data_IF_505082515182
#
_entry.id   IF_505082515182
#
_cell.length_a   1.000
_cell.length_b   1.000
_cell.length_c   1.000
_cell.angle_alpha   90.00
_cell.angle_beta   90.00
_cell.angle_gamma   90.00
#
_symmetry.space_group_name_H-M   'P 1'
#
loop_
_entity.id
_entity.type
_entity.pdbx_description
1 polymer ?
#
# COMPACT_ATOMS: atom_id res chain seq x y z
N UNK A 1 1.06 -7.94 32.72
CA UNK A 1 0.14 -7.82 32.44
C UNK A 1 0.04 -6.37 31.54
N UNK A 2 -0.36 -6.20 29.85
CA UNK A 2 -0.34 -5.61 28.94
C UNK A 2 -0.06 -6.55 27.49
N UNK A 3 0.57 -5.42 26.49
CA UNK A 3 1.19 -6.07 25.38
C UNK A 3 2.87 -6.21 26.12
N UNK A 4 3.29 -6.79 25.42
CA UNK A 4 4.53 -7.30 25.19
C UNK A 4 5.01 -6.78 23.78
N UNK A 5 6.42 -6.11 23.84
CA UNK A 5 7.16 -4.91 23.62
C UNK A 5 8.19 -5.51 23.27
N UNK A 6 9.08 -5.93 21.94
CA UNK A 6 10.04 -7.01 21.09
C UNK A 6 10.71 -5.39 21.17
N UNK A 7 11.97 -4.63 21.27
CA UNK A 7 12.74 -3.84 20.73
C UNK A 7 13.53 -3.97 19.83
N UNK A 8 13.91 -5.52 19.49
CA UNK A 8 15.17 -6.09 18.59
C UNK A 8 14.63 -6.89 17.47
N UNK A 9 13.07 -5.72 17.05
CA UNK A 9 12.18 -6.16 16.08
C UNK A 9 12.02 -5.01 14.81
N UNK A 10 12.19 -3.99 15.16
CA UNK A 10 11.81 -2.68 14.40
C UNK A 10 12.30 -3.06 13.10
N UNK A 11 13.26 -3.10 12.89
CA UNK A 11 14.13 -2.99 11.20
C UNK A 11 13.09 -4.13 10.36
N UNK A 12 12.30 -5.41 10.66
CA UNK A 12 12.05 -6.49 10.48
C UNK A 12 10.76 -6.60 9.60
N UNK A 13 10.07 -5.33 10.13
CA UNK A 13 8.70 -4.65 9.46
C UNK A 13 9.04 -4.71 8.03
N UNK A 14 10.40 -3.84 7.67
CA UNK A 14 9.97 -3.35 6.20
C UNK A 14 11.95 -4.13 5.46
N UNK A 15 12.58 -4.29 6.30
CA UNK A 15 14.05 -5.55 5.56
C UNK A 15 13.12 -6.18 5.03
N UNK A 16 13.83 -6.74 3.62
CA UNK A 16 13.89 -7.34 2.66
C UNK A 16 11.88 -7.13 2.26
N UNK A 17 11.37 -5.37 1.92
CA UNK A 17 10.25 -5.42 1.74
C UNK A 17 9.24 -6.47 0.40
N UNK A 18 10.73 -6.62 -0.60
CA UNK A 18 9.97 -7.61 -1.51
C UNK A 18 9.20 -8.69 -0.98
N UNK A 19 9.78 -9.58 0.06
CA UNK A 19 9.11 -10.71 0.83
C UNK A 19 7.71 -10.49 0.76
N UNK A 20 7.99 -9.07 2.04
CA UNK A 20 6.26 -9.13 2.36
C UNK A 20 5.44 -8.35 1.50
N UNK A 21 6.01 -8.18 0.33
CA UNK A 21 5.21 -7.73 -0.59
C UNK A 21 4.85 -9.41 -2.12
N UNK A 22 5.53 -10.20 -1.74
CA UNK A 22 5.25 -11.02 -2.80
C UNK A 22 5.09 -12.23 -1.85
N UNK A 23 4.82 -12.01 -0.35
CA UNK A 23 4.24 -12.94 -0.02
C UNK A 23 2.75 -12.44 0.28
N UNK A 24 2.54 -11.46 0.82
CA UNK A 24 0.65 -10.82 0.61
C UNK A 24 0.59 -11.03 -0.62
N UNK A 25 1.09 -10.78 -1.98
CA UNK A 25 0.39 -11.04 -3.21
C UNK A 25 0.01 -12.26 -3.61
N UNK A 26 0.50 -13.27 -3.35
CA UNK A 26 0.55 -14.60 -3.19
C UNK A 26 -0.41 -14.97 -2.61
N UNK A 27 -0.33 -15.12 -1.20
CA UNK A 27 -1.72 -15.14 -0.29
C UNK A 27 -3.02 -14.43 -0.59
N UNK A 28 -2.89 -13.40 -1.27
CA UNK A 28 -4.32 -13.20 -2.24
C UNK A 28 -4.81 -14.07 -3.14
N UNK A 29 -3.66 -13.83 -3.95
CA UNK A 29 -4.01 -14.60 -5.22
C UNK A 29 -4.04 -16.38 -4.98
N UNK A 30 -3.84 -16.65 -4.27
CA UNK A 30 -4.43 -18.16 -3.92
C UNK A 30 -5.71 -18.57 -3.15
N UNK A 31 -5.89 -17.71 -2.52
CA UNK A 31 -7.49 -17.37 -2.37
C UNK A 31 -8.36 -17.38 -3.09
N UNK A 32 -8.03 -16.43 -4.16
CA UNK A 32 -8.77 -15.93 -5.54
C UNK A 32 -8.76 -17.33 -6.63
N UNK A 33 -7.61 -17.67 -6.30
CA UNK A 33 -7.72 -18.42 -7.82
C UNK A 33 -8.27 -19.82 -6.60
N UNK A 34 -8.17 -20.64 -5.81
CA UNK A 34 -8.93 -21.34 -5.09
C UNK A 34 -10.44 -21.21 -5.18
N UNK A 35 -10.83 -19.92 -5.18
CA UNK A 35 -12.63 -19.71 -5.16
C UNK A 35 -13.13 -19.67 -6.76
N UNK A 36 -11.98 -19.50 -7.57
CA UNK A 36 -12.47 -19.46 -8.96
C UNK A 36 -12.36 -20.93 -9.58
N UNK A 37 -11.09 -21.78 -8.92
CA UNK A 37 -11.14 -23.28 -9.23
C UNK A 37 -12.44 -23.80 -8.65
N UNK A 38 -13.11 -23.24 -7.54
CA UNK A 38 -13.85 -24.30 -6.75
C UNK A 38 -15.23 -24.14 -7.51
N UNK A 39 -15.65 -22.36 -7.84
CA UNK A 39 -16.97 -21.98 -8.59
C UNK A 39 -16.88 -23.22 -10.26
N UNK A 40 -15.70 -22.61 -10.52
CA UNK A 40 -15.22 -23.76 -11.93
C UNK A 40 -15.95 -25.03 -11.76
N UNK A 41 -15.47 -25.82 -10.54
CA UNK A 41 -15.72 -27.18 -10.75
C UNK A 41 -17.45 -27.37 -10.76
N UNK A 42 -17.85 -26.07 -10.04
CA UNK A 42 -19.55 -26.24 -9.96
C UNK A 42 -19.94 -25.67 -11.00
N UNK A 43 -19.71 -24.71 -11.99
CA UNK A 43 -20.15 -24.21 -12.83
C UNK A 43 -20.09 -25.19 -14.36
N UNK A 44 -18.45 -25.74 -14.29
CA UNK A 44 -18.34 -26.79 -15.59
C UNK A 44 -18.24 -28.22 -14.90
N UNK A 45 -18.81 -29.42 -15.35
CA UNK A 45 -17.97 -30.85 -15.08
C UNK A 45 -16.68 -31.34 -15.34
N UNK A 46 -16.98 -30.55 -16.48
CA UNK A 46 -15.65 -30.98 -17.29
C UNK A 46 -14.52 -30.59 -16.80
N UNK A 47 -14.56 -29.59 -15.53
CA UNK A 47 -13.24 -28.30 -15.15
C UNK A 47 -12.76 -29.47 -14.10
N UNK A 48 -11.50 -29.54 -14.16
CA UNK A 48 -10.53 -30.55 -13.39
C UNK A 48 -9.91 -29.14 -12.47
N UNK A 49 -10.03 -29.50 -10.64
CA UNK A 49 -9.28 -28.72 -10.03
C UNK A 49 -8.24 -29.13 -9.82
N UNK A 50 -7.58 -28.27 -10.09
CA UNK A 50 -5.58 -28.33 -10.30
C UNK A 50 -5.34 -28.62 -8.62
N UNK A 51 -5.92 -29.51 -7.79
CA UNK A 51 -5.31 -29.88 -6.35
C UNK A 51 -3.60 -29.70 -6.12
N UNK A 52 -3.42 -30.61 -7.00
CA UNK A 52 -2.20 -30.70 -6.52
C UNK A 52 -0.77 -29.97 -6.98
N UNK A 53 -0.84 -29.02 -7.86
CA UNK A 53 -0.23 -27.86 -8.13
C UNK A 53 -0.23 -26.86 -7.26
N UNK A 54 -1.95 -26.40 -6.70
CA UNK A 54 -2.18 -25.48 -5.95
C UNK A 54 -1.61 -25.69 -4.24
N UNK A 55 -1.72 -26.90 -4.08
CA UNK A 55 -0.92 -27.78 -2.93
C UNK A 55 0.90 -27.46 -2.67
N UNK A 56 0.82 -27.63 -3.89
CA UNK A 56 2.75 -26.86 -4.14
C UNK A 56 2.76 -25.71 -4.19
N UNK A 57 2.69 -24.71 -4.69
CA UNK A 57 2.29 -23.61 -4.19
C UNK A 57 2.07 -23.20 -2.70
N UNK A 58 1.07 -23.20 -2.14
CA UNK A 58 0.80 -23.11 -0.93
C UNK A 58 2.38 -23.86 0.05
N UNK A 59 2.57 -25.01 -0.38
CA UNK A 59 3.47 -25.20 0.67
C UNK A 59 4.69 -24.03 0.88
N UNK A 60 5.68 -24.00 -0.83
CA UNK A 60 6.13 -22.74 -1.39
C UNK A 60 5.94 -21.54 -0.19
N UNK A 61 4.89 -20.94 -0.19
CA UNK A 61 4.53 -19.76 0.07
C UNK A 61 4.69 -20.13 1.83
N UNK A 62 4.29 -21.31 2.24
CA UNK A 62 4.20 -21.29 3.81
C UNK A 62 5.45 -21.62 3.93
N UNK A 63 6.31 -22.19 3.36
CA UNK A 63 8.10 -22.18 3.63
C UNK A 63 9.20 -21.08 3.53
N UNK A 64 7.95 -20.10 2.14
CA UNK A 64 8.54 -18.70 2.64
C UNK A 64 8.29 -17.73 3.59
N UNK A 65 7.16 -18.02 4.56
CA UNK A 65 6.58 -17.06 5.85
C UNK A 65 7.81 -17.44 6.84
N UNK A 66 8.31 -18.74 6.53
CA UNK A 66 9.89 -18.97 7.86
C UNK A 66 10.38 -17.50 8.58
N UNK A 67 10.26 -17.45 9.64
CA UNK A 67 10.40 -16.77 10.38
C UNK A 67 12.25 -15.50 10.34
N UNK A 68 12.76 -16.33 9.61
CA UNK A 68 13.95 -15.29 8.91
C UNK A 68 14.00 -14.99 7.56
N UNK A 69 12.88 -15.47 6.69
CA UNK A 69 12.85 -15.52 5.40
C UNK A 69 11.54 -13.99 5.45
N UNK A 70 10.75 -14.32 6.02
CA UNK A 70 9.58 -13.26 5.52
C UNK A 70 10.12 -11.98 6.57
N UNK A 71 10.95 -11.99 7.77
CA UNK A 71 11.29 -10.27 8.32
C UNK A 71 12.73 -9.96 7.34
N UNK A 72 13.09 -10.82 6.80
CA UNK A 72 14.00 -10.13 6.14
C UNK A 72 15.71 -10.48 6.47
N UNK A 73 15.53 -11.47 7.55
CA UNK A 73 16.67 -11.32 7.77
C UNK A 73 17.59 -12.84 8.13
N UNK A 74 16.92 -13.70 6.17
CA UNK A 74 17.95 -14.73 5.99
C UNK A 74 18.93 -14.21 5.38
N UNK A 75 19.78 -15.27 5.21
CA UNK A 75 21.46 -14.21 3.96
C UNK A 75 20.53 -14.95 2.79
N UNK A 76 21.53 -14.25 1.86
CA UNK A 76 21.62 -13.12 0.83
C UNK A 76 20.37 -14.01 -0.28
N UNK A 77 21.27 -15.13 -0.18
CA UNK A 77 20.74 -16.53 -1.21
C UNK A 77 19.59 -16.91 -0.78
N UNK A 78 19.42 -17.02 0.35
CA UNK A 78 17.80 -17.49 0.74
C UNK A 78 16.58 -16.43 -0.19
N UNK A 79 16.78 -15.02 0.37
CA UNK A 79 16.41 -14.44 -0.33
C UNK A 79 15.92 -14.45 -1.54
N UNK A 80 16.89 -13.99 -2.73
CA UNK A 80 16.95 -15.05 -3.74
C UNK A 80 16.22 -15.87 -4.07
N UNK A 81 16.08 -17.03 -3.75
CA UNK A 81 15.42 -18.07 -4.06
C UNK A 81 14.09 -17.67 -3.57
N UNK A 82 13.51 -16.91 -2.13
CA UNK A 82 12.23 -16.79 -2.16
C UNK A 82 11.18 -15.82 -3.44
N UNK A 83 12.27 -15.08 -3.76
CA UNK A 83 11.69 -14.13 -4.65
C UNK A 83 11.65 -14.34 -6.34
N UNK A 84 12.54 -15.73 -6.52
CA UNK A 84 12.03 -16.72 -7.46
C UNK A 84 10.96 -17.26 -7.33
N UNK A 85 10.74 -17.76 -6.44
CA UNK A 85 9.65 -18.78 -5.91
C UNK A 85 8.27 -17.93 -5.85
N UNK A 86 8.19 -16.40 -5.41
CA UNK A 86 7.14 -15.26 -5.42
C UNK A 86 6.89 -15.04 -7.33
N UNK A 87 7.87 -14.62 -7.82
CA UNK A 87 8.32 -15.04 -9.20
C UNK A 87 7.02 -15.73 -10.19
N UNK A 88 7.21 -16.88 -9.97
CA UNK A 88 6.90 -18.48 -10.48
C UNK A 88 6.02 -18.28 -10.15
N UNK A 89 5.24 -18.48 -8.85
CA UNK A 89 3.69 -18.83 -8.48
C UNK A 89 2.98 -18.16 -9.15
N UNK A 90 3.28 -16.67 -8.89
CA UNK A 90 2.19 -15.78 -8.65
C UNK A 90 1.70 -15.80 -10.40
N UNK A 91 3.04 -15.99 -11.34
CA UNK A 91 2.72 -16.13 -12.63
C UNK A 91 1.67 -17.32 -12.69
N UNK A 92 2.05 -18.37 -12.02
CA UNK A 92 1.29 -19.53 -12.60
C UNK A 92 -0.30 -19.51 -12.02
N UNK A 93 -0.49 -18.88 -10.63
CA UNK A 93 -1.50 -18.41 -9.76
C UNK A 93 -2.55 -17.89 -11.16
N UNK A 94 -2.27 -17.14 -11.80
CA UNK A 94 -2.93 -15.82 -12.70
C UNK A 94 -3.09 -16.78 -13.87
N UNK A 95 -2.28 -17.53 -14.14
CA UNK A 95 -2.70 -18.36 -15.50
C UNK A 95 -4.21 -19.36 -14.94
N UNK A 96 -4.12 -20.16 -13.80
CA UNK A 96 -4.98 -20.90 -13.32
C UNK A 96 -5.80 -20.16 -13.21
N UNK A 97 -5.86 -18.88 -12.35
CA UNK A 97 -7.29 -18.07 -12.33
C UNK A 97 -7.30 -17.54 -13.52
N UNK A 98 -7.05 -17.56 -14.29
CA UNK A 98 -7.43 -17.17 -16.45
C UNK A 98 -8.29 -18.38 -17.03
N UNK A 99 -7.79 -19.33 -16.41
CA UNK A 99 -8.30 -20.51 -16.97
C UNK A 99 -9.83 -20.98 -16.62
N UNK A 100 -9.42 -20.83 -14.97
CA UNK A 100 -10.87 -21.27 -13.99
C UNK A 100 -11.91 -20.06 -14.38
N UNK A 101 -11.75 -19.23 -15.09
CA UNK A 101 -12.66 -17.65 -15.41
C UNK A 101 -13.15 -17.67 -16.66
N UNK A 102 -12.16 -18.47 -17.87
CA UNK A 102 -12.59 -19.17 -18.90
C UNK A 102 -13.76 -20.14 -18.85
N UNK A 103 -13.28 -21.13 -18.12
CA UNK A 103 -14.19 -22.29 -17.73
C UNK A 103 -15.68 -22.00 -17.76
N UNK A 104 -15.41 -20.90 -16.22
CA UNK A 104 -16.75 -20.33 -15.85
C UNK A 104 -17.83 -19.72 -17.31
N UNK A 105 -16.91 -18.97 -17.82
CA UNK A 105 -17.62 -18.19 -18.97
C UNK A 105 -17.95 -19.19 -19.85
N UNK A 106 -17.62 -20.26 -20.48
CA UNK A 106 -17.47 -21.15 -21.39
C UNK A 106 -19.15 -21.88 -21.35
N UNK A 107 -19.22 -22.44 -19.40
CA UNK A 107 -20.52 -23.23 -19.06
C UNK A 107 -21.75 -22.20 -19.30
N UNK A 108 -21.36 -21.00 -18.94
CA UNK A 108 -22.79 -19.98 -19.07
C UNK A 108 -23.45 -19.69 -20.37
N UNK A 109 -23.09 -20.45 -21.14
CA UNK A 109 -23.69 -20.13 -22.64
C UNK A 109 -25.07 -20.17 -22.98
N UNK A 110 -25.90 -19.80 -21.56
CA UNK A 110 -27.12 -19.87 -21.75
C UNK A 110 -27.71 -18.23 -22.17
N UNK A 111 -29.36 -18.06 -22.81
CA UNK A 111 -29.58 -16.79 -22.99
C UNK A 111 -30.03 -16.01 -22.09
N UNK A 112 -29.75 -16.47 -20.71
CA UNK A 112 -30.20 -15.37 -19.90
C UNK A 112 -29.40 -14.59 -19.31
N UNK A 113 -27.99 -14.69 -19.69
CA UNK A 113 -27.03 -14.62 -19.15
C UNK A 113 -26.10 -13.01 -20.50
N UNK A 114 -27.03 -12.84 -21.07
CA UNK A 114 -26.95 -11.92 -22.02
C UNK A 114 -26.48 -9.77 -21.29
N UNK A 115 -26.42 -9.35 -20.04
CA UNK A 115 -26.27 -8.94 -19.02
C UNK A 115 -24.49 -8.93 -19.11
N UNK A 116 -23.64 -8.05 -19.94
CA UNK A 116 -22.04 -7.96 -20.08
C UNK A 116 -21.65 -7.94 -18.51
N UNK A 117 -21.40 -9.19 -18.10
CA UNK A 117 -21.04 -9.31 -16.69
C UNK A 117 -19.73 -10.57 -16.44
N UNK A 118 -18.85 -10.71 -16.68
CA UNK A 118 -17.70 -11.83 -16.29
C UNK A 118 -17.86 -11.95 -14.73
N UNK A 119 -17.30 -12.87 -14.40
CA UNK A 119 -17.25 -12.97 -12.74
C UNK A 119 -15.42 -12.76 -13.01
N UNK A 120 -14.99 -11.59 -12.94
CA UNK A 120 -13.59 -11.09 -13.09
C UNK A 120 -13.66 -11.39 -11.42
N UNK A 121 -12.11 -11.76 -10.79
CA UNK A 121 -11.34 -11.75 -9.66
C UNK A 121 -10.49 -10.05 -9.38
N UNK A 122 -11.48 -9.85 -8.69
CA UNK A 122 -10.88 -8.39 -8.53
C UNK A 122 -10.31 -8.28 -7.39
N UNK A 123 -9.13 -8.28 -7.00
CA UNK A 123 -8.12 -7.74 -5.97
C UNK A 123 -7.84 -6.40 -6.20
N UNK A 124 -8.37 -5.51 -4.72
CA UNK A 124 -8.35 -3.97 -4.75
C UNK A 124 -6.79 -3.30 -4.52
N UNK A 125 -6.52 -2.40 -5.12
CA UNK A 125 -5.21 -1.83 -5.19
C UNK A 125 -4.36 -2.17 -4.02
N UNK A 126 -5.29 -2.14 -3.12
CA UNK A 126 -4.69 -2.21 -1.31
C UNK A 126 -4.60 -4.07 -1.11
N UNK A 127 -5.10 -4.95 -1.97
CA UNK A 127 -4.26 -6.21 -1.39
C UNK A 127 -5.84 -6.85 -0.72
N UNK A 128 -6.91 -5.96 0.16
CA UNK A 128 -7.96 -6.06 1.42
C UNK A 128 -9.15 -6.52 1.08
N UNK A 129 -9.84 -6.59 -0.16
CA UNK A 129 -11.22 -6.80 -0.20
C UNK A 129 -11.46 -7.53 -1.44
N UNK A 130 -12.46 -8.61 -1.04
CA UNK A 130 -12.89 -9.84 -1.79
C UNK A 130 -14.50 -8.97 -2.72
N UNK A 131 -14.34 -8.63 -3.72
CA UNK A 131 -15.28 -8.09 -4.78
C UNK A 131 -15.46 -9.00 -5.84
N UNK A 132 -16.52 -9.71 -6.26
CA UNK A 132 -16.74 -10.43 -6.92
C UNK A 132 -17.92 -9.44 -7.87
N UNK A 133 -16.73 -8.85 -9.23
CA UNK A 133 -17.54 -7.99 -9.80
C UNK A 133 -17.95 -8.83 -11.10
N UNK A 134 -19.29 -8.56 -11.55
CA UNK A 134 -19.45 -8.94 -13.27
C UNK A 134 -19.12 -7.33 -14.00
N UNK A 135 -17.78 -7.51 -14.76
CA UNK A 135 -17.43 -6.72 -15.62
C UNK A 135 -17.97 -7.27 -17.06
N UNK A 136 -17.75 -6.05 -17.65
CA UNK A 136 -17.76 -6.02 -19.44
C UNK A 136 -16.84 -6.29 -19.37
N UNK A 137 -16.84 -7.52 -20.43
CA UNK A 137 -15.70 -8.11 -20.83
C UNK A 137 -14.72 -6.85 -22.42
N UNK A 138 -14.24 -6.02 -21.92
CA UNK A 138 -13.69 -5.35 -22.81
C UNK A 138 -12.46 -4.20 -22.58
N UNK A 139 -11.80 -3.92 -21.35
CA UNK A 139 -10.82 -2.98 -20.99
C UNK A 139 -10.25 -3.43 -19.81
N UNK A 140 -8.91 -3.95 -19.96
CA UNK A 140 -7.99 -3.99 -18.86
C UNK A 140 -7.40 -2.59 -18.91
N UNK A 141 -8.27 -1.73 -18.16
CA UNK A 141 -7.52 -0.47 -17.54
C UNK A 141 -7.22 -0.60 -15.99
N UNK A 142 -6.30 -0.58 -15.27
CA UNK A 142 -6.13 -0.39 -13.61
C UNK A 142 -6.84 0.18 -12.59
N UNK A 143 -7.71 0.99 -12.98
CA UNK A 143 -8.97 2.68 -12.65
C UNK A 143 -10.12 1.34 -12.62
N UNK A 144 -10.14 0.22 -12.67
CA UNK A 144 -11.99 -0.39 -12.64
C UNK A 144 -12.09 -0.34 -11.39
N UNK A 145 -12.93 0.74 -10.64
CA UNK A 145 -13.62 0.98 -9.45
C UNK A 145 -14.85 2.34 -10.02
N UNK A 146 -16.03 1.28 -10.29
CA UNK A 146 -16.95 2.14 -10.57
C UNK A 146 -18.26 2.72 -10.77
N UNK A 147 -19.13 2.56 -11.06
CA UNK A 147 -20.61 3.28 -10.86
C UNK A 147 -20.43 4.68 -12.14
N UNK A 148 -20.89 4.54 -13.17
CA UNK A 148 -20.79 5.38 -14.10
C UNK A 148 -21.58 6.52 -13.48
N UNK A 149 -20.34 7.71 -12.83
CA UNK A 149 -20.83 9.11 -12.29
C UNK A 149 -20.69 10.06 -13.15
N UNK A 150 -22.22 10.59 -13.37
CA UNK A 150 -22.23 12.26 -14.24
C UNK A 150 -21.27 12.81 -14.04
N UNK A 151 -20.51 13.40 -15.23
CA UNK A 151 -19.37 14.78 -14.92
C UNK A 151 -19.82 16.15 -14.44
N UNK A 152 -20.28 16.15 -13.52
CA UNK A 152 -20.60 17.32 -12.64
C UNK A 152 -20.05 17.81 -10.79
N UNK A 153 -19.00 17.17 -10.73
CA UNK A 153 -18.24 17.56 -9.45
C UNK A 153 -17.19 16.64 -9.87
N UNK A 154 -16.13 17.67 -10.26
CA UNK A 154 -14.72 17.37 -10.72
C UNK A 154 -13.91 17.83 -9.68
N UNK A 155 -12.77 17.41 -9.20
CA UNK A 155 -11.25 17.97 -8.27
C UNK A 155 -10.85 19.29 -9.20
N UNK A 156 -10.85 20.35 -8.48
CA UNK A 156 -10.48 21.61 -8.94
C UNK A 156 -8.98 21.67 -9.02
N UNK A 157 -8.34 21.86 -9.73
CA UNK A 157 -6.92 22.17 -9.13
C UNK A 157 -6.54 23.29 -9.90
N UNK A 158 -6.26 24.23 -8.85
CA UNK A 158 -5.61 25.43 -8.89
C UNK A 158 -3.90 25.65 -8.96
N UNK A 159 -2.81 26.11 -9.52
CA UNK A 159 -2.15 26.62 -9.54
C UNK A 159 -2.01 28.35 -9.18
N UNK A 160 -1.45 28.51 -8.26
CA UNK A 160 -1.04 29.73 -7.05
C UNK A 160 0.66 30.54 -8.01
N UNK A 161 0.46 31.48 -8.26
CA UNK A 161 1.67 32.65 -8.46
C UNK A 161 2.82 31.99 -7.57
N UNK A 162 2.40 31.82 -6.52
CA UNK A 162 3.52 31.50 -5.38
C UNK A 162 4.50 29.83 -5.82
N UNK A 163 3.72 29.27 -6.79
CA UNK A 163 4.30 27.81 -7.10
C UNK A 163 3.29 26.68 -6.33
N UNK A 164 2.26 27.25 -5.52
CA UNK A 164 1.17 26.12 -3.97
C UNK A 164 0.44 25.63 -5.42
N UNK A 165 0.13 25.03 -5.14
CA UNK A 165 -1.28 23.97 -5.72
C UNK A 165 -1.95 23.91 -4.74
N UNK A 166 -3.37 24.05 -5.36
CA UNK A 166 -4.94 23.68 -4.52
C UNK A 166 -5.54 22.58 -5.35
N UNK A 167 -5.50 21.52 -4.65
CA UNK A 167 -6.78 20.76 -4.45
C UNK A 167 -8.04 20.44 -3.85
N UNK A 168 -8.89 20.70 -4.86
CA UNK A 168 -10.73 20.61 -3.91
C UNK A 168 -11.62 20.11 -4.96
N UNK A 169 -12.00 19.52 -3.95
CA UNK A 169 -13.15 18.42 -4.25
C UNK A 169 -14.38 18.59 -3.85
N UNK A 170 -14.97 19.81 -3.57
CA UNK A 170 -15.99 20.20 -2.16
C UNK A 170 -16.09 19.22 -0.93
N UNK A 171 -15.06 18.36 -0.61
CA UNK A 171 -15.04 17.56 0.61
C UNK A 171 -14.07 17.62 1.22
N UNK A 172 -12.72 17.66 0.50
CA UNK A 172 -11.72 18.45 0.51
C UNK A 172 -11.02 19.11 0.46
N UNK A 173 -10.34 20.20 1.24
CA UNK A 173 -8.96 20.81 0.16
C UNK A 173 -7.51 20.51 0.43
N UNK A 174 -6.99 20.48 -0.19
CA UNK A 174 -5.41 20.13 0.05
C UNK A 174 -4.82 21.24 -0.68
N UNK A 175 -3.73 21.81 0.43
CA UNK A 175 -2.40 22.85 -0.03
C UNK A 175 -0.86 22.69 -0.56
N UNK A 176 -1.01 22.09 -1.48
CA UNK A 176 0.76 21.70 -1.80
C UNK A 176 1.62 22.79 -2.12
N UNK A 177 2.91 22.75 -1.27
CA UNK A 177 3.95 23.77 -1.56
C UNK A 177 5.00 22.92 -2.82
N UNK A 178 5.51 23.89 -3.62
CA UNK A 178 6.52 23.95 -4.58
C UNK A 178 7.28 22.51 -4.19
N UNK A 179 7.77 22.35 -3.22
CA UNK A 179 8.34 20.94 -2.90
C UNK A 179 7.84 19.86 -2.62
N UNK A 180 6.39 19.80 -2.86
CA UNK A 180 5.42 18.58 -2.67
C UNK A 180 5.00 18.29 -1.32
N UNK A 181 5.33 19.23 -0.63
CA UNK A 181 4.63 18.82 0.52
C UNK A 181 2.97 19.76 0.74
N UNK A 182 2.32 18.71 1.50
CA UNK A 182 1.05 19.25 1.78
C UNK A 182 1.03 19.84 3.00
N UNK A 183 0.70 21.55 2.93
CA UNK A 183 0.78 22.37 3.98
C UNK A 183 -0.59 22.33 4.49
N UNK A 184 -1.39 21.96 3.98
CA UNK A 184 -2.62 22.02 4.60
C UNK A 184 -3.45 21.07 4.17
N UNK A 185 -4.10 20.56 4.77
CA UNK A 185 -5.45 19.45 4.22
C UNK A 185 -6.96 19.88 5.13
N UNK A 186 -8.04 20.43 4.51
CA UNK A 186 -8.64 20.67 5.44
C UNK A 186 -10.53 19.59 4.66
N UNK A 187 -10.53 19.03 6.34
CA UNK A 187 -11.95 18.52 5.86
C UNK A 187 -13.25 19.97 5.96
N UNK A 188 -13.70 19.99 4.76
CA UNK A 188 -14.44 21.05 4.35
C UNK A 188 -16.24 20.79 5.16
N UNK A 189 -16.46 19.73 5.50
CA UNK A 189 -18.09 19.49 5.92
C UNK A 189 -17.62 19.88 7.20
N UNK A 190 -16.55 20.21 7.75
CA UNK A 190 -16.22 20.99 9.64
C UNK A 190 -15.61 21.99 9.52
N UNK A 191 -14.71 22.43 8.73
CA UNK A 191 -13.36 23.45 8.75
C UNK A 191 -12.15 22.93 8.91
N UNK A 192 -11.97 21.36 9.53
CA UNK A 192 -11.03 21.22 10.24
C UNK A 192 -9.88 20.86 9.79
N UNK A 193 -8.86 21.62 9.86
CA UNK A 193 -7.47 21.81 9.03
C UNK A 193 -6.49 20.18 10.30
N UNK A 194 -6.07 19.40 9.49
CA UNK A 194 -5.38 18.37 9.20
C UNK A 194 -4.48 18.01 9.86
N UNK A 195 -3.67 19.13 9.16
CA UNK A 195 -1.95 18.93 9.32
C UNK A 195 -1.50 20.58 10.25
N UNK A 196 -0.82 19.99 11.24
CA UNK A 196 -0.28 20.68 12.30
C UNK A 196 0.36 21.84 11.67
N UNK A 197 0.19 23.12 12.58
CA UNK A 197 0.88 24.43 11.94
C UNK A 197 2.63 24.23 12.10
N UNK A 198 3.15 24.72 10.91
CA UNK A 198 4.45 24.55 10.92
C UNK A 198 5.16 22.87 10.43
N UNK A 199 4.12 22.24 10.12
CA UNK A 199 4.65 21.14 9.91
C UNK A 199 4.13 20.86 8.20
N UNK A 200 4.28 19.43 7.65
CA UNK A 200 3.41 18.61 6.57
C UNK A 200 3.56 17.60 6.08
N UNK A 201 2.68 16.83 5.28
CA UNK A 201 2.25 15.47 4.81
C UNK A 201 2.95 15.19 4.06
N UNK A 202 3.67 14.26 3.80
CA UNK A 202 4.96 13.64 2.56
C UNK A 202 5.97 14.30 2.49
N UNK A 203 6.93 14.83 3.58
CA UNK A 203 8.22 14.78 3.82
C UNK A 203 9.05 13.90 3.91
N UNK A 204 9.75 13.82 3.03
CA UNK A 204 10.85 12.39 3.07
C UNK A 204 12.24 12.87 3.91
N UNK A 205 12.41 11.89 4.73
CA UNK A 205 13.29 11.81 5.45
C UNK A 205 14.82 10.55 5.11
N UNK A 206 15.55 10.83 4.99
CA UNK A 206 16.50 10.00 5.30
C UNK A 206 17.60 9.83 6.19
N UNK A 207 17.67 8.69 6.67
CA UNK A 207 17.90 8.50 7.98
C UNK A 207 19.11 7.09 8.01
N UNK A 208 20.12 7.07 8.78
CA UNK A 208 21.22 6.52 8.77
C UNK A 208 20.67 4.84 9.44
N UNK A 209 21.12 3.96 8.39
CA UNK A 209 20.98 2.57 9.27
C UNK A 209 22.34 1.81 9.20
N UNK A 210 22.76 2.03 10.69
CA UNK A 210 24.51 1.41 11.15
C UNK A 210 23.76 1.03 12.62
N UNK A 211 23.21 -0.33 12.65
CA UNK A 211 22.90 -0.87 13.71
C UNK A 211 23.99 -1.25 14.62
N UNK A 212 23.79 -1.42 15.74
CA UNK A 212 25.56 -2.08 16.59
C UNK A 212 25.54 -3.46 16.35
N UNK A 213 24.43 -4.59 16.13
CA UNK A 213 24.22 -5.71 16.17
C UNK A 213 22.75 -5.98 15.03
N UNK A 214 23.02 -6.62 13.85
CA UNK A 214 21.69 -7.56 13.65
C UNK A 214 21.06 -6.67 12.83
N UNK A 215 21.66 -6.25 11.52
CA UNK A 215 21.22 -5.75 9.98
C UNK A 215 20.07 -5.48 9.95
N UNK A 216 19.47 -6.56 9.68
CA UNK A 216 18.53 -6.86 9.48
C UNK A 216 16.71 -6.92 10.48
N UNK A 217 17.12 -6.88 11.76
CA UNK A 217 16.53 -7.08 13.14
C UNK A 217 15.88 -5.73 13.95
N UNK A 218 17.15 -4.74 14.05
CA UNK A 218 16.77 -3.66 14.74
C UNK A 218 16.83 -2.47 14.11
N UNK A 219 16.10 -1.05 14.68
CA UNK A 219 16.86 0.25 14.15
C UNK A 219 16.76 0.72 15.50
N UNK A 220 18.13 1.40 15.74
CA UNK A 220 18.60 2.16 16.89
C UNK A 220 18.13 3.61 16.52
N UNK A 221 17.97 3.54 18.45
CA UNK A 221 17.21 5.17 18.32
C UNK A 221 17.63 6.19 18.53
N UNK A 222 19.07 5.88 17.92
CA UNK A 222 20.31 7.17 17.82
C UNK A 222 19.85 7.43 16.09
N UNK A 223 19.72 6.84 15.42
CA UNK A 223 19.00 6.58 14.17
C UNK A 223 18.72 8.09 13.65
N UNK A 224 17.53 8.37 14.50
CA UNK A 224 16.26 9.24 14.20
C UNK A 224 16.87 10.84 14.90
N UNK A 225 18.17 10.70 14.75
CA UNK A 225 18.86 12.03 15.33
C UNK A 225 20.17 12.21 13.74
N UNK A 226 20.15 11.42 13.38
CA UNK A 226 20.43 11.36 12.16
C UNK A 226 19.92 11.94 11.03
N UNK A 227 18.22 12.05 10.84
CA UNK A 227 17.32 12.67 10.18
C UNK A 227 17.74 13.37 9.17
N UNK A 228 17.89 13.52 8.44
CA UNK A 228 18.21 14.38 6.94
C UNK A 228 17.15 14.43 6.00
N UNK A 229 16.03 15.65 5.67
CA UNK A 229 15.35 16.41 4.62
C UNK A 229 16.12 15.76 3.44
N UNK A 230 14.86 15.63 2.10
CA UNK A 230 15.49 15.52 1.28
C UNK A 230 15.04 16.87 0.25
N UNK A 231 15.95 17.77 -0.03
CA UNK A 231 16.07 18.90 -0.13
C UNK A 231 15.81 19.46 -1.42
N UNK A 232 16.11 18.24 -2.65
CA UNK A 232 15.87 17.92 -3.91
C UNK A 232 14.47 17.58 -4.36
N UNK A 233 13.73 18.44 -3.68
CA UNK A 233 12.21 17.91 -3.89
C UNK A 233 11.48 19.04 -4.53
N UNK A 234 10.37 18.75 -5.53
CA UNK A 234 9.64 19.74 -6.64
C UNK A 234 8.69 19.46 -7.22
N UNK A 235 7.40 19.63 -7.25
CA UNK A 235 6.40 19.51 -8.18
C UNK A 235 6.77 19.94 -9.54
N UNK A 236 6.76 18.47 -10.34
CA UNK A 236 6.63 18.37 -11.74
C UNK A 236 5.62 19.15 -12.76
N UNK A 237 4.62 18.37 -12.34
CA UNK A 237 3.36 18.77 -13.18
C UNK A 237 1.99 18.66 -12.34
N UNK A 238 0.97 18.98 -13.04
CA UNK A 238 -0.08 18.72 -12.31
C UNK A 238 -0.93 17.93 -13.53
N UNK A 239 -1.77 16.68 -13.55
CA UNK A 239 -2.36 16.09 -14.64
C UNK A 239 -3.98 16.12 -13.88
N UNK A 240 -4.83 15.91 -14.62
CA UNK A 240 -6.21 16.07 -14.82
C UNK A 240 -6.21 14.09 -14.80
N UNK A 241 -7.21 13.55 -13.99
CA UNK A 241 -7.55 12.02 -14.24
C UNK A 241 -9.11 11.93 -14.91
N UNK A 242 -8.66 10.67 -15.70
CA UNK A 242 -9.95 10.46 -16.80
C UNK A 242 -11.06 10.38 -16.14
N UNK A 243 -11.42 10.50 -14.67
CA UNK A 243 -12.47 10.37 -14.01
C UNK A 243 -13.05 11.93 -13.08
N UNK A 244 -12.25 12.78 -13.58
CA UNK A 244 -12.38 14.35 -13.09
C UNK A 244 -11.33 14.51 -11.85
N UNK A 245 -10.64 13.41 -11.54
CA UNK A 245 -10.02 13.75 -10.18
C UNK A 245 -8.64 14.38 -10.92
N UNK A 246 -7.49 15.31 -9.73
CA UNK A 246 -6.41 15.76 -9.83
C UNK A 246 -5.49 14.81 -9.68
N UNK A 247 -3.94 15.22 -10.05
CA UNK A 247 -2.81 14.41 -9.54
C UNK A 247 -2.02 15.78 -9.70
N UNK A 248 -1.40 15.63 -8.58
CA UNK A 248 0.04 16.58 -8.36
C UNK A 248 1.49 15.84 -8.55
N UNK A 249 2.21 15.50 -9.42
CA UNK A 249 3.29 14.81 -9.48
C UNK A 249 4.75 15.86 -8.88
N UNK A 250 5.09 14.61 -8.01
CA UNK A 250 6.29 15.27 -7.01
C UNK A 250 7.53 14.27 -7.81
N UNK A 251 9.16 14.97 -7.74
CA UNK A 251 9.89 14.51 -8.01
C UNK A 251 10.97 14.85 -6.91
N UNK A 252 11.47 13.96 -6.07
CA UNK A 252 12.41 14.15 -4.99
C UNK A 252 13.78 13.26 -5.04
N UNK A 253 15.11 13.62 -5.12
CA UNK A 253 16.28 13.26 -5.55
C UNK A 253 17.50 13.35 -3.73
N UNK A 254 17.89 12.34 -3.94
CA UNK A 254 19.34 12.76 -3.39
C UNK A 254 20.24 11.59 -3.23
N UNK A 255 21.23 11.93 -3.03
CA UNK A 255 22.27 10.78 -3.18
C UNK A 255 22.00 9.80 -3.31
N UNK A 256 22.11 8.58 -4.26
CA UNK A 256 21.45 7.13 -4.35
C UNK A 256 19.59 6.74 -4.05
N UNK A 257 19.06 7.78 -4.11
CA UNK A 257 17.56 7.64 -3.78
C UNK A 257 16.67 8.99 -5.20
N UNK A 258 16.37 8.02 -5.50
CA UNK A 258 15.08 8.92 -6.47
C UNK A 258 13.56 8.57 -6.30
N UNK A 259 12.59 9.44 -5.93
CA UNK A 259 11.23 8.91 -5.22
C UNK A 259 10.44 9.78 -6.20
N UNK A 260 9.64 9.51 -7.10
CA UNK A 260 8.09 9.70 -8.01
C UNK A 260 6.64 9.81 -6.97
N UNK A 261 6.08 10.55 -6.67
CA UNK A 261 5.81 10.50 -6.40
C UNK A 261 4.06 11.26 -6.76
N UNK A 262 2.82 10.58 -6.85
CA UNK A 262 1.36 10.73 -7.47
C UNK A 262 0.87 11.29 -5.62
N UNK A 263 0.65 12.55 -5.41
CA UNK A 263 -0.78 13.07 -4.92
C UNK A 263 -2.32 13.70 -5.51
N UNK A 264 -3.09 12.28 -5.29
CA UNK A 264 -4.46 12.74 -6.05
C UNK A 264 -5.66 12.76 -4.66
N UNK A 265 -6.16 14.01 -5.16
CA UNK A 265 -7.50 13.93 -4.72
C UNK A 265 -8.57 13.49 -5.86
N UNK A 266 -9.54 12.44 -5.62
CA UNK A 266 -10.62 12.42 -6.39
C UNK A 266 -11.94 12.93 -5.76
N UNK A 267 -12.71 13.11 -7.27
CA UNK A 267 -14.18 13.54 -6.95
C UNK A 267 -15.35 12.64 -5.90
N UNK A 268 -15.38 13.63 -5.61
CA UNK A 268 -16.49 12.69 -3.63
C UNK A 268 -15.63 12.10 -3.09
N UNK A 269 -14.23 11.79 -3.46
CA UNK A 269 -13.43 11.53 -1.66
C UNK A 269 -13.16 12.52 -1.19
N UNK A 270 -12.78 11.50 0.43
CA UNK A 270 -12.24 12.31 1.84
C UNK A 270 -11.04 11.61 1.88
N UNK A 271 -10.52 11.16 0.98
CA UNK A 271 -9.19 10.62 1.41
C UNK A 271 -8.32 10.90 0.07
N UNK A 272 -6.94 11.92 0.52
CA UNK A 272 -6.62 12.08 -0.42
C UNK A 272 -5.27 10.98 -0.68
N UNK A 273 -4.63 10.69 -1.83
CA UNK A 273 -4.36 9.24 -2.20
C UNK A 273 -2.18 10.08 -2.07
N UNK A 274 -1.50 8.82 -1.55
CA UNK A 274 -0.38 8.75 -2.54
C UNK A 274 -0.15 7.89 -2.79
N UNK A 275 0.68 7.70 -4.05
CA UNK A 275 1.24 6.78 -4.61
C UNK A 275 2.79 7.12 -5.17
N UNK A 276 3.78 6.32 -4.29
CA UNK A 276 5.27 6.26 -4.07
C UNK A 276 6.29 5.19 -5.23
N UNK A 277 6.87 5.46 -6.13
CA UNK A 277 7.73 5.10 -6.52
C UNK A 277 9.07 5.39 -5.85
N UNK A 278 10.03 4.41 -5.18
CA UNK A 278 11.22 4.67 -5.06
C UNK A 278 12.54 4.08 -5.83
N UNK A 279 13.38 4.65 -6.52
CA UNK A 279 14.28 3.51 -6.44
C UNK A 279 15.86 3.88 -5.63
N UNK A 280 15.68 2.88 -5.26
CA UNK A 280 17.00 2.78 -4.08
C UNK A 280 18.39 1.83 -4.50
N UNK A 281 19.60 2.72 -4.13
CA UNK A 281 21.04 2.81 -4.35
C UNK A 281 21.63 2.82 -3.32
N UNK A 282 21.01 3.25 -2.13
CA UNK A 282 22.22 3.85 -1.26
C UNK A 282 21.94 2.80 -0.23
N UNK A 283 23.35 2.63 0.69
CA UNK A 283 23.99 1.84 1.52
C UNK A 283 23.52 2.14 2.79
N UNK A 284 23.21 1.03 3.60
CA UNK A 284 23.51 1.93 5.07
C UNK A 284 22.52 3.23 5.25
N UNK A 285 21.03 3.11 4.90
CA UNK A 285 20.07 3.79 4.82
C UNK A 285 18.65 3.68 4.94
N UNK A 286 17.91 4.50 5.63
CA UNK A 286 16.54 3.83 5.58
C UNK A 286 15.59 5.06 5.50
N UNK A 287 15.02 4.75 4.99
CA UNK A 287 13.47 6.15 4.63
C UNK A 287 12.52 6.21 5.13
N UNK A 288 12.03 7.58 5.35
CA UNK A 288 10.89 7.81 6.21
C UNK A 288 9.93 8.55 5.67
N UNK A 289 8.81 8.56 5.84
CA UNK A 289 7.52 10.05 5.38
C UNK A 289 7.26 10.49 6.46
N UNK A 290 7.11 11.76 6.59
CA UNK A 290 5.92 12.09 7.47
C UNK A 290 4.45 12.38 7.20
N UNK A 291 3.57 11.99 8.30
CA UNK A 291 2.39 11.95 7.76
C UNK A 291 2.01 12.52 9.15
N UNK A 292 2.07 14.05 9.78
CA UNK A 292 1.76 14.71 10.77
C UNK A 292 0.08 15.18 10.96
N UNK A 293 -0.59 14.57 12.22
CA UNK A 293 -1.62 15.08 12.04
C UNK A 293 -2.57 15.70 13.44
N UNK A 294 -2.74 16.95 12.61
CA UNK A 294 -3.25 17.60 14.28
C UNK A 294 -4.81 17.07 15.21
N UNK A 295 -4.55 16.01 15.37
CA UNK A 295 -5.21 15.11 16.70
C UNK A 295 -4.84 15.15 17.89
N UNK A 296 -5.84 15.56 18.85
CA UNK A 296 -5.55 15.00 20.66
C UNK A 296 -6.23 14.29 20.48
N UNK A 297 -5.48 13.57 21.61
CA UNK A 297 -5.63 12.38 21.90
C UNK A 297 -4.63 11.71 22.86
N UNK A 298 -5.08 10.76 23.76
CA UNK A 298 -4.29 10.29 25.24
C UNK A 298 -3.68 8.94 24.22
N UNK A 299 -4.70 8.48 23.53
CA UNK A 299 -3.99 6.76 22.98
C UNK A 299 -4.20 6.85 21.78
N UNK A 300 -3.44 6.13 21.00
CA UNK A 300 -3.75 5.83 19.25
C UNK A 300 -3.96 4.31 19.57
N UNK A 301 -4.87 4.07 18.74
CA UNK A 301 -5.57 2.33 18.25
C UNK A 301 -4.94 2.01 17.11
N UNK A 302 -3.96 0.98 17.17
CA UNK A 302 -3.13 0.14 16.31
C UNK A 302 -4.25 -1.20 15.70
N UNK A 303 -4.17 -1.55 14.59
CA UNK A 303 -4.71 -2.64 13.76
C UNK A 303 -3.50 -3.84 14.58
N UNK A 304 -3.57 -4.55 15.22
CA UNK A 304 -3.21 -6.07 15.46
C UNK A 304 -3.89 -7.62 15.12
N UNK A 305 -3.02 -8.56 15.20
CA UNK A 305 -3.81 -9.99 14.33
C UNK A 305 -4.91 -10.12 15.83
N UNK A 306 -6.32 -10.50 15.05
CA UNK A 306 -7.95 -10.92 15.50
C UNK A 306 -8.41 -9.45 16.27
N UNK A 307 -8.00 -8.36 16.47
CA UNK A 307 -7.99 -6.87 16.72
C UNK A 307 -7.47 -5.73 16.97
N UNK A 308 -7.53 -5.10 17.69
CA UNK A 308 -6.81 -3.42 18.12
C UNK A 308 -6.33 -3.59 18.90
N UNK A 309 -4.96 -2.85 19.25
CA UNK A 309 -4.56 -2.42 20.35
C UNK A 309 -4.56 -0.91 20.86
N UNK A 310 -4.84 -0.42 21.81
CA UNK A 310 -4.60 0.68 22.14
C UNK A 310 -3.16 1.04 23.38
N UNK A 311 -2.33 1.77 22.92
CA UNK A 311 -1.33 2.63 23.49
C UNK A 311 -0.87 4.22 23.54
N UNK A 312 -0.58 4.48 24.79
CA UNK A 312 -0.53 5.84 25.03
C UNK A 312 0.32 6.23 24.27
N UNK A 313 -0.38 7.92 24.04
CA UNK A 313 0.92 8.65 23.38
C UNK A 313 1.61 9.57 23.69
N UNK A 314 1.38 9.61 24.83
CA UNK A 314 2.38 10.24 25.36
C UNK A 314 3.33 9.13 26.60
N UNK A 315 4.83 9.91 26.35
CA UNK A 315 5.98 8.91 27.28
C UNK A 315 6.23 9.62 28.47
N UNK A 316 5.35 9.20 29.52
CA UNK A 316 5.90 9.82 30.55
C UNK A 316 6.47 8.50 31.26
N UNK A 317 6.87 7.33 31.15
CA UNK A 317 7.87 6.45 31.99
C UNK A 317 8.78 6.13 31.15
N UNK A 318 10.20 5.68 31.76
CA UNK A 318 11.08 5.21 31.38
C UNK A 318 10.53 3.60 29.66
N UNK A 319 9.35 3.18 30.39
CA UNK A 319 9.12 1.98 29.47
C UNK A 319 8.61 2.72 28.23
N UNK A 320 7.55 3.97 27.94
CA UNK A 320 7.11 4.47 27.41
C UNK A 320 8.33 5.10 26.36
N UNK A 321 8.84 5.36 26.94
CA UNK A 321 10.18 6.31 26.25
C UNK A 321 11.12 4.89 26.11
N UNK A 322 11.20 4.14 25.90
CA UNK A 322 11.63 3.21 25.06
C UNK A 322 10.81 2.17 24.17
N UNK A 323 9.42 2.38 24.01
CA UNK A 323 8.56 2.22 23.14
C UNK A 323 8.66 3.59 21.73
N UNK A 324 9.96 4.12 21.78
CA UNK A 324 10.11 5.25 21.12
C UNK A 324 9.19 5.39 19.26
N UNK A 325 9.19 4.07 19.17
CA UNK A 325 8.27 3.85 17.65
C UNK A 325 7.39 2.72 18.23
N UNK A 326 5.81 3.04 16.98
CA UNK A 326 4.97 1.69 17.71
C UNK A 326 4.78 1.40 16.19
N UNK A 327 5.10 -0.03 15.86
CA UNK A 327 4.24 -1.02 15.09
C UNK A 327 3.05 -0.72 14.70
N UNK A 328 2.35 -0.35 13.44
CA UNK A 328 0.78 -0.61 12.79
C UNK A 328 1.17 -1.73 11.71
N UNK A 329 0.30 -2.52 11.30
CA UNK A 329 0.31 -3.30 10.22
C UNK A 329 -0.81 -2.67 9.24
N UNK A 330 -1.82 -2.23 9.33
CA UNK A 330 -2.78 -1.33 8.55
C UNK A 330 -3.11 -0.06 8.61
N UNK A 331 -3.43 0.25 10.33
CA UNK A 331 -3.59 1.57 10.43
C UNK A 331 -3.07 1.85 11.54
#
# INVERSE_FOLDING_TARGET
KGELYLELHRATLTSQQEMKRGCRREENLLRTTEYLCAAASVFNPEYRYPREELDGIWKTLLLNQFHDILPGSAIAWVHRQARADYVRDIARLRDIAAEAGASIASARDDADMRSNAAIVPYTAKNGDSWIARTAAVGTQDDDANGTDAVADESTIATTCDDGRIILDNGLLRAIIAPDGTVRSLIDLDNGHELVPDGSGIGHYELLRDEPYEWDAWDIQRDAFLSAEGIDDSHVERVTETKRGGATVHVSSTTDGVSIDACITLRPKSKSLEFRTKVDWRASERFLKVDIPMAIQADRAQYECQYGMVERPIQKNTRSDEAKYESCTHRF
#
